data_IF_571450172056
#
_entry.id   IF_571450172056
#
_cell.length_a   1.000
_cell.length_b   1.000
_cell.length_c   1.000
_cell.angle_alpha   90.00
_cell.angle_beta   90.00
_cell.angle_gamma   90.00
#
_symmetry.space_group_name_H-M   'P 1'
#
loop_
_entity.id
_entity.type
_entity.pdbx_description
1 polymer ?
#
# COMPACT_ATOMS: atom_id res chain seq x y z
N UNK A 1 -6.97 -0.54 1.67
CA UNK A 1 -6.68 -1.13 0.84
C UNK A 1 -6.25 0.59 0.13
N UNK A 2 -5.55 0.01 -0.63
CA UNK A 2 -5.11 1.09 -1.17
C UNK A 2 -5.50 1.90 -2.62
N UNK A 3 -6.68 2.59 -2.14
CA UNK A 3 -7.74 3.43 -3.36
C UNK A 3 -7.55 4.89 -3.22
N UNK A 4 -7.04 4.82 -4.15
CA UNK A 4 -6.81 6.24 -4.84
C UNK A 4 -7.71 6.77 -4.99
N UNK A 5 -7.77 8.43 -4.56
CA UNK A 5 -9.26 9.31 -4.82
C UNK A 5 -9.35 9.92 -5.92
N UNK A 6 -9.87 9.87 -6.40
CA UNK A 6 -10.03 9.75 -8.16
C UNK A 6 -11.14 11.38 -8.38
N UNK A 7 -10.60 12.49 -8.66
CA UNK A 7 -11.25 14.01 -8.43
C UNK A 7 -12.56 13.84 -9.97
N UNK A 8 -11.57 13.68 -10.84
CA UNK A 8 -12.22 14.04 -12.59
C UNK A 8 -11.23 13.03 -13.50
N UNK A 9 -12.30 12.15 -14.13
CA UNK A 9 -11.40 12.26 -15.56
C UNK A 9 -12.05 12.40 -16.80
N UNK A 10 -11.50 12.95 -17.37
CA UNK A 10 -11.93 12.82 -18.66
C UNK A 10 -11.31 12.24 -20.05
N UNK A 11 -10.86 11.05 -19.44
CA UNK A 11 -10.08 9.93 -19.79
C UNK A 11 -11.24 9.44 -21.34
N UNK A 12 -10.58 9.04 -22.84
CA UNK A 12 -11.85 8.86 -24.01
C UNK A 12 -11.81 7.44 -23.65
N UNK A 13 -13.10 6.72 -24.00
CA UNK A 13 -13.41 5.49 -23.39
C UNK A 13 -11.98 4.85 -24.57
N UNK A 14 -12.01 5.00 -25.71
CA UNK A 14 -11.06 4.84 -26.15
C UNK A 14 -9.69 3.93 -25.74
N UNK A 15 -9.37 5.30 -25.06
CA UNK A 15 -7.91 4.80 -24.09
C UNK A 15 -7.91 4.23 -22.69
N UNK A 16 -9.40 4.52 -22.35
CA UNK A 16 -9.52 2.69 -21.28
C UNK A 16 -9.54 1.60 -21.90
N UNK A 17 -10.31 1.36 -23.05
CA UNK A 17 -10.53 -0.07 -23.80
C UNK A 17 -9.13 -0.61 -23.69
N UNK A 18 -7.93 0.48 -24.18
CA UNK A 18 -6.67 0.20 -24.54
C UNK A 18 -5.85 -0.20 -22.88
N UNK A 19 -6.58 -0.05 -22.41
CA UNK A 19 -5.91 -0.18 -21.01
C UNK A 19 -7.01 -0.46 -19.46
N UNK A 20 -7.10 -2.33 -20.32
CA UNK A 20 -8.09 -2.46 -18.87
C UNK A 20 -7.44 -2.09 -17.19
N UNK A 21 -6.50 -2.46 -16.71
CA UNK A 21 -5.84 -1.66 -15.98
C UNK A 21 -6.09 -0.53 -15.31
N UNK A 22 -6.08 0.59 -16.06
CA UNK A 22 -6.26 1.62 -15.99
C UNK A 22 -8.59 1.56 -15.50
N UNK A 23 -9.40 1.44 -16.52
CA UNK A 23 -10.35 0.68 -16.34
C UNK A 23 -10.95 0.39 -15.22
N UNK A 24 -9.82 -0.69 -14.35
CA UNK A 24 -10.57 -1.04 -13.39
C UNK A 24 -10.06 -0.11 -12.16
N UNK A 25 -9.52 0.84 -12.01
CA UNK A 25 -9.07 1.77 -11.11
C UNK A 25 -10.22 2.60 -10.76
N UNK A 26 -10.73 3.22 -12.36
CA UNK A 26 -11.56 4.36 -12.68
C UNK A 26 -12.89 3.61 -12.01
N UNK A 27 -13.36 2.57 -12.60
CA UNK A 27 -14.47 1.95 -12.21
C UNK A 27 -14.88 1.76 -10.50
N UNK A 28 -13.47 2.07 -9.97
CA UNK A 28 -13.67 1.56 -8.34
C UNK A 28 -13.88 0.42 -7.50
N UNK A 29 -13.22 -0.78 -8.68
CA UNK A 29 -12.82 -2.37 -8.79
C UNK A 29 -11.90 -2.15 -7.75
N UNK A 30 -12.03 -2.15 -6.82
CA UNK A 30 -11.21 -1.63 -5.43
C UNK A 30 -10.17 -2.80 -5.08
N UNK A 31 -10.12 -4.24 -5.83
CA UNK A 31 -9.40 -5.31 -5.31
C UNK A 31 -7.89 -5.76 -6.07
N UNK A 32 -7.36 -4.12 -6.70
CA UNK A 32 -6.14 -4.62 -6.89
C UNK A 32 -5.61 -4.24 -5.17
N UNK A 33 -5.07 -5.56 -4.92
CA UNK A 33 -4.66 -5.31 -3.30
C UNK A 33 -2.97 -4.88 -4.00
N UNK A 34 -2.12 -4.01 -3.86
CA UNK A 34 -1.01 -3.85 -4.23
C UNK A 34 -0.06 -4.93 -3.38
N UNK A 35 0.87 -5.40 -4.04
CA UNK A 35 1.77 -6.79 -3.71
C UNK A 35 2.15 -5.89 -2.04
N UNK A 36 2.79 -6.82 -1.46
CA UNK A 36 3.02 -6.15 0.29
C UNK A 36 4.25 -5.07 0.37
N UNK A 37 4.93 -5.34 -1.33
CA UNK A 37 6.27 -4.49 -1.70
C UNK A 37 5.78 -4.42 -3.47
N UNK A 38 5.43 -3.51 -4.30
CA UNK A 38 6.18 -3.44 -5.54
C UNK A 38 6.86 -2.44 -6.31
N UNK A 39 8.18 -2.82 -7.15
CA UNK A 39 9.03 -1.94 -7.89
C UNK A 39 8.82 -1.89 -9.53
N UNK A 40 8.81 -0.64 -10.08
CA UNK A 40 8.50 -1.02 -11.16
C UNK A 40 9.39 -0.02 -12.08
N UNK A 41 9.72 0.63 -13.19
CA UNK A 41 10.73 1.34 -13.80
C UNK A 41 9.90 1.41 -15.38
N UNK A 42 9.97 2.62 -15.80
CA UNK A 42 9.13 3.07 -16.57
C UNK A 42 9.80 4.57 -17.34
N UNK A 43 9.89 4.61 -18.83
CA UNK A 43 10.24 5.71 -19.56
C UNK A 43 9.80 6.58 -19.91
N UNK A 44 9.25 7.39 -19.68
CA UNK A 44 8.98 8.62 -20.68
C UNK A 44 9.11 8.51 -22.01
N UNK A 45 8.20 8.80 -23.41
CA UNK A 45 7.92 8.92 -24.82
C UNK A 45 9.01 10.04 -25.36
N UNK A 46 8.97 11.03 -24.58
CA UNK A 46 9.92 12.57 -24.99
C UNK A 46 11.32 11.96 -25.27
N UNK A 47 11.99 12.73 -25.85
CA UNK A 47 13.73 12.90 -26.27
C UNK A 47 14.35 14.26 -25.72
N UNK A 48 14.95 14.38 -24.61
CA UNK A 48 15.11 13.03 -24.15
C UNK A 48 14.51 12.24 -23.27
N UNK A 49 14.74 10.77 -23.42
CA UNK A 49 14.03 9.99 -22.14
C UNK A 49 14.22 10.24 -20.93
N UNK A 50 13.37 10.28 -20.00
CA UNK A 50 13.22 10.40 -18.68
C UNK A 50 12.84 8.92 -17.68
N UNK A 51 14.06 8.39 -17.42
CA UNK A 51 13.68 7.21 -16.36
C UNK A 51 12.71 7.87 -15.00
N UNK A 52 11.60 6.78 -14.56
CA UNK A 52 11.14 6.80 -13.36
C UNK A 52 11.22 5.63 -12.63
N UNK A 53 11.02 5.49 -11.71
CA UNK A 53 10.88 3.95 -10.66
C UNK A 53 9.93 4.47 -9.92
N UNK A 54 8.58 3.45 -10.18
CA UNK A 54 7.73 3.41 -9.44
C UNK A 54 7.80 2.57 -7.88
N UNK A 55 7.53 3.03 -6.66
CA UNK A 55 7.29 2.16 -5.59
C UNK A 55 6.19 2.10 -5.06
N UNK A 56 5.02 0.60 -4.48
CA UNK A 56 3.80 1.29 -4.13
C UNK A 56 4.04 -0.07 -3.09
N UNK A 57 3.47 0.14 -1.81
CA UNK A 57 3.56 -0.03 -0.58
C UNK A 57 1.49 -0.19 -0.63
N UNK A 58 1.25 -1.95 -0.06
CA UNK A 58 -0.19 -1.93 0.82
C UNK A 58 -0.74 -1.44 1.82
N UNK A 59 -1.63 -1.11 2.61
CA UNK A 59 -2.01 -0.39 3.88
C UNK A 59 -1.29 -1.54 4.87
N UNK A 60 -1.32 -3.03 4.78
CA UNK A 60 -0.56 -3.82 5.43
C UNK A 60 0.38 -3.60 5.75
N UNK A 61 1.26 -3.12 4.72
CA UNK A 61 2.93 -3.09 4.93
C UNK A 61 3.05 -1.76 6.30
N UNK A 62 1.88 -0.69 6.45
CA UNK A 62 1.61 0.00 7.52
C UNK A 62 1.77 -0.90 9.03
N UNK A 63 0.76 -1.92 8.80
CA UNK A 63 0.47 -2.53 10.19
C UNK A 63 1.14 -3.68 10.18
N UNK A 64 1.90 -3.83 9.96
CA UNK A 64 3.27 -5.22 10.47
C UNK A 64 3.90 -4.32 11.34
N UNK A 65 4.40 -3.57 11.62
CA UNK A 65 4.81 -2.13 12.82
C UNK A 65 3.73 -2.26 13.81
N UNK A 66 2.61 -2.14 13.51
CA UNK A 66 1.60 -1.90 14.55
C UNK A 66 1.39 -2.90 15.15
N UNK A 67 1.30 -4.46 14.88
CA UNK A 67 0.73 -5.88 14.89
C UNK A 67 2.43 -5.98 15.94
N UNK A 68 3.25 -5.34 15.22
CA UNK A 68 4.49 -6.28 16.15
C UNK A 68 4.08 -5.09 18.17
N UNK A 69 4.24 -4.01 17.73
CA UNK A 69 3.55 -2.87 18.86
C UNK A 69 2.80 -3.43 20.00
N UNK A 70 1.57 -3.24 19.06
CA UNK A 70 0.58 -4.47 19.93
C UNK A 70 1.08 -5.43 20.95
N UNK A 71 1.64 -6.75 20.14
CA UNK A 71 1.98 -7.76 20.64
C UNK A 71 3.13 -7.82 21.72
N UNK A 72 4.14 -6.39 21.52
CA UNK A 72 5.30 -6.48 22.33
C UNK A 72 4.56 -5.32 23.19
N UNK A 73 3.75 -4.63 23.29
CA UNK A 73 2.78 -3.71 24.66
C UNK A 73 2.69 -4.78 25.96
N UNK A 74 1.64 -6.11 24.67
CA UNK A 74 1.21 -7.01 25.54
C UNK A 74 1.86 -7.77 26.35
N UNK A 75 2.94 -8.26 25.97
CA UNK A 75 4.25 -9.19 26.37
C UNK A 75 4.72 -8.56 27.70
N UNK A 76 5.29 -7.17 27.30
CA UNK A 76 5.57 -5.95 28.29
C UNK A 76 4.98 -5.74 29.77
N UNK A 77 3.64 -5.95 29.42
CA UNK A 77 2.61 -5.55 30.72
C UNK A 77 2.68 -6.72 31.36
N UNK A 78 2.69 -7.97 30.66
CA UNK A 78 2.89 -9.81 30.93
C UNK A 78 3.86 -9.64 31.89
N UNK A 79 5.13 -9.54 31.47
CA UNK A 79 6.47 -9.13 32.34
C UNK A 79 6.75 -8.83 33.18
N UNK A 80 6.33 -7.25 33.46
CA UNK A 80 5.89 -6.40 34.52
C UNK A 80 5.73 -6.92 35.33
N UNK A 81 4.13 -7.63 35.25
CA UNK A 81 3.17 -7.87 36.28
C UNK A 81 3.54 -9.30 36.87
N UNK A 82 4.20 -9.94 35.74
CA UNK A 82 5.06 -11.31 36.72
C UNK A 82 6.22 -11.62 37.34
N UNK A 83 7.06 -9.91 37.32
CA UNK A 83 8.08 -9.65 38.20
C UNK A 83 7.47 -9.20 39.78
N UNK A 84 6.50 -7.88 39.51
CA UNK A 84 6.02 -7.52 40.34
C UNK A 84 5.23 -8.33 41.56
N UNK A 85 4.75 -9.62 41.04
CA UNK A 85 4.24 -10.62 42.19
C UNK A 85 5.08 -11.36 42.54
N UNK A 86 6.65 -11.28 42.27
CA UNK A 86 7.43 -12.38 42.59
C UNK A 86 8.02 -11.60 43.97
N UNK A 87 7.79 -10.07 44.21
CA UNK A 87 8.67 -9.10 44.93
C UNK A 87 7.65 -9.02 46.35
N UNK A 88 6.52 -9.98 46.36
CA UNK A 88 5.37 -9.81 47.68
C UNK A 88 5.69 -11.05 48.22
#
# INVERSE_FOLDING_TARGET
LASPFIYYNDVPDAELDSRPSLKKVLNGVTAMKPPFSAKQSIKTQANPSVRVQIFSKSERSKYECQIYVEMFSEIYQKIISRQLKKTI
#
